data_IF_492356422638
#
_entry.id   IF_492356422638
#
_cell.length_a   1.000
_cell.length_b   1.000
_cell.length_c   1.000
_cell.angle_alpha   90.00
_cell.angle_beta   90.00
_cell.angle_gamma   90.00
#
_symmetry.space_group_name_H-M   'P 1'
#
loop_
_entity.id
_entity.type
_entity.pdbx_description
1 polymer ?
#
# COMPACT_ATOMS: atom_id res chain seq x y z
N UNK A 1 -2.40 -24.40 -15.32
CA UNK A 1 -3.00 -22.56 -15.42
C UNK A 1 -1.99 -21.83 -14.96
N UNK A 2 -1.32 -20.74 -15.44
CA UNK A 2 -0.14 -20.08 -15.42
C UNK A 2 -0.91 -19.13 -14.40
N UNK A 3 -0.27 -19.35 -13.27
CA UNK A 3 0.00 -18.79 -11.97
C UNK A 3 -0.51 -16.98 -12.47
N UNK A 4 -0.98 -16.46 -12.07
CA UNK A 4 -1.64 -15.05 -12.32
C UNK A 4 -0.76 -14.66 -11.49
N UNK A 5 0.44 -13.18 -11.78
CA UNK A 5 1.65 -12.47 -11.37
C UNK A 5 1.43 -11.87 -10.23
N UNK A 6 1.87 -12.12 -8.97
CA UNK A 6 1.82 -11.75 -7.56
C UNK A 6 2.43 -10.50 -7.26
N UNK A 7 1.62 -9.32 -6.49
CA UNK A 7 2.69 -8.56 -5.69
C UNK A 7 3.68 -9.00 -4.76
N UNK A 8 4.66 -8.03 -4.61
CA UNK A 8 5.60 -8.38 -3.67
C UNK A 8 5.50 -7.48 -2.57
N UNK A 9 5.10 -8.47 -1.12
CA UNK A 9 4.63 -8.06 0.00
C UNK A 9 5.28 -7.11 0.40
N UNK A 10 6.79 -7.19 0.56
CA UNK A 10 7.69 -6.51 1.48
C UNK A 10 8.04 -5.03 0.28
N UNK A 11 8.00 -5.06 -1.09
CA UNK A 11 7.58 -4.00 -2.16
C UNK A 11 6.61 -3.01 -1.65
N UNK A 12 5.44 -4.21 -1.88
CA UNK A 12 4.49 -3.09 -1.01
C UNK A 12 4.05 -2.51 0.48
N UNK A 13 4.84 -3.31 1.25
CA UNK A 13 4.86 -2.31 2.46
C UNK A 13 5.85 -1.46 2.74
N UNK A 14 7.20 -1.47 1.72
CA UNK A 14 7.65 -0.53 1.45
C UNK A 14 7.04 1.55 0.78
N UNK A 15 6.46 0.47 -0.27
CA UNK A 15 5.64 1.76 -0.70
C UNK A 15 4.54 2.40 0.20
N UNK A 16 3.99 1.94 1.07
CA UNK A 16 2.53 1.95 2.06
C UNK A 16 3.56 2.69 3.22
N UNK A 17 4.94 2.72 3.61
CA UNK A 17 5.70 3.37 4.33
C UNK A 17 4.89 4.77 5.19
N UNK A 18 5.15 5.34 4.23
CA UNK A 18 5.43 7.01 3.91
C UNK A 18 3.65 7.38 4.62
N UNK A 19 2.61 6.44 3.80
CA UNK A 19 1.66 6.89 3.91
C UNK A 19 1.26 6.13 5.03
N UNK A 20 1.42 5.07 5.81
CA UNK A 20 1.56 4.79 6.93
C UNK A 20 1.99 5.50 8.10
N UNK A 21 3.07 6.47 7.67
CA UNK A 21 3.80 7.26 9.03
C UNK A 21 2.65 8.28 8.92
N UNK A 22 2.35 8.95 7.64
CA UNK A 22 1.77 10.20 7.59
C UNK A 22 -0.01 9.69 8.45
N UNK A 23 -0.63 8.74 8.20
CA UNK A 23 -1.46 8.22 9.16
C UNK A 23 -1.59 8.32 10.31
N UNK A 24 -0.40 7.71 11.03
CA UNK A 24 -0.12 7.82 12.47
C UNK A 24 -0.12 8.92 13.23
N UNK A 25 0.86 10.16 12.27
CA UNK A 25 1.53 11.41 12.28
C UNK A 25 -0.41 12.15 12.67
N UNK A 26 -1.19 12.06 11.46
CA UNK A 26 -2.45 12.37 11.58
C UNK A 26 -3.42 12.02 12.81
N UNK A 27 -3.32 10.71 13.24
CA UNK A 27 -3.88 10.16 14.63
C UNK A 27 -3.35 11.00 15.76
N UNK A 28 -1.73 10.86 15.84
CA UNK A 28 -1.75 11.52 17.49
C UNK A 28 -2.07 12.96 17.40
N UNK A 29 -2.49 13.38 16.17
CA UNK A 29 -2.56 15.61 15.69
C UNK A 29 -4.13 15.70 16.27
N UNK A 30 -4.71 14.40 15.63
CA UNK A 30 -6.58 14.68 16.00
C UNK A 30 -6.57 13.99 17.56
N UNK A 31 -6.13 12.93 17.98
CA UNK A 31 -6.35 12.93 19.83
C UNK A 31 -5.72 14.24 20.50
N UNK A 32 -4.43 14.81 20.22
CA UNK A 32 -3.88 16.18 20.78
C UNK A 32 -4.59 17.35 20.60
N UNK A 33 -5.78 17.64 19.79
CA UNK A 33 -6.73 18.78 19.53
C UNK A 33 -7.62 18.34 20.07
N UNK A 34 -7.83 16.94 20.40
CA UNK A 34 -9.48 16.90 21.36
C UNK A 34 -9.50 17.74 22.66
N UNK A 35 -10.61 18.08 23.38
CA UNK A 35 -10.92 18.21 24.62
C UNK A 35 -10.58 17.44 25.54
N UNK A 36 -9.89 17.72 27.23
CA UNK A 36 -9.43 17.47 27.93
C UNK A 36 -10.60 16.33 28.61
N UNK A 37 -10.20 14.73 28.47
CA UNK A 37 -11.38 14.13 28.89
C UNK A 37 -12.31 13.93 27.94
N UNK A 38 -11.83 13.94 26.64
CA UNK A 38 -12.90 13.91 25.73
C UNK A 38 -12.00 13.51 24.40
N UNK A 39 -10.93 12.56 24.68
CA UNK A 39 -9.89 12.37 23.67
C UNK A 39 -10.06 11.48 22.54
N UNK A 40 -11.05 10.65 23.32
CA UNK A 40 -11.39 9.39 22.35
C UNK A 40 -13.10 10.15 21.23
N UNK A 41 -13.63 10.23 22.17
CA UNK A 41 -14.97 10.84 21.37
C UNK A 41 -14.65 12.46 20.79
N UNK A 42 -13.96 13.06 20.74
CA UNK A 42 -13.47 14.56 20.54
C UNK A 42 -12.95 14.08 19.48
N UNK A 43 -12.01 13.09 19.13
CA UNK A 43 -10.95 12.45 18.02
C UNK A 43 -11.78 11.79 16.80
N UNK A 44 -12.54 10.99 16.99
CA UNK A 44 -13.02 9.95 16.80
C UNK A 44 -13.82 10.02 15.32
N UNK A 45 -14.49 10.85 14.69
CA UNK A 45 -14.32 10.92 13.19
C UNK A 45 -13.65 11.40 12.16
N UNK A 46 -11.94 12.39 13.03
CA UNK A 46 -11.35 12.88 12.26
C UNK A 46 -10.41 11.14 12.22
N UNK A 47 -10.28 10.79 12.98
CA UNK A 47 -9.27 9.40 12.81
C UNK A 47 -10.46 8.91 11.95
N UNK A 48 -11.36 8.43 12.22
CA UNK A 48 -12.23 7.39 11.04
C UNK A 48 -11.74 7.89 9.65
N UNK A 49 -12.24 9.52 9.32
CA UNK A 49 -11.66 10.09 7.90
C UNK A 49 -10.32 9.27 7.82
N UNK A 50 -9.63 9.41 8.54
CA UNK A 50 -7.74 9.16 7.84
C UNK A 50 -7.64 7.87 8.06
N UNK A 51 -8.41 7.04 8.68
CA UNK A 51 -8.14 5.50 8.28
C UNK A 51 -9.08 4.92 7.17
N UNK A 52 -10.29 5.91 6.86
CA UNK A 52 -11.18 5.86 5.53
C UNK A 52 -10.10 5.90 4.34
N UNK A 53 -9.49 7.11 3.95
CA UNK A 53 -8.52 7.37 3.08
C UNK A 53 -7.10 6.81 3.33
N UNK A 54 -6.65 6.54 3.81
CA UNK A 54 -5.17 5.13 4.24
C UNK A 54 -5.91 3.92 3.90
N UNK A 55 -7.26 3.21 4.08
CA UNK A 55 -7.95 2.03 3.48
C UNK A 55 -8.20 2.05 1.85
N UNK A 56 -8.65 2.85 1.30
CA UNK A 56 -8.55 3.37 0.06
C UNK A 56 -6.86 3.37 -0.04
N UNK A 57 -6.01 4.53 -0.16
CA UNK A 57 -4.83 4.53 -0.75
C UNK A 57 -4.24 2.94 -0.85
N UNK A 58 -4.42 2.10 0.61
CA UNK A 58 -4.03 0.83 0.35
C UNK A 58 -4.62 -0.27 -0.88
N UNK A 59 -5.73 -0.02 -0.91
CA UNK A 59 -6.14 -0.85 -2.16
C UNK A 59 -5.59 -0.21 -3.16
N UNK A 60 -5.62 0.94 -3.69
CA UNK A 60 -5.19 0.94 -5.05
C UNK A 60 -3.88 0.74 -5.05
N UNK A 61 -2.97 1.47 -3.96
CA UNK A 61 -1.62 0.35 -4.48
C UNK A 61 -1.52 -1.17 -5.20
N UNK A 62 -1.85 -1.64 -3.89
CA UNK A 62 -2.44 -2.81 -3.58
C UNK A 62 -2.70 -3.70 -5.04
N UNK A 63 -3.91 -2.80 -5.95
CA UNK A 63 -4.41 -3.42 -7.06
C UNK A 63 -3.56 -2.58 -8.36
N UNK A 64 -2.55 -1.46 -8.17
CA UNK A 64 -1.74 -1.25 -9.06
C UNK A 64 -0.63 -2.15 -9.25
N UNK A 65 -0.02 -2.43 -8.19
CA UNK A 65 1.15 -3.96 -8.24
C UNK A 65 0.56 -4.56 -8.51
N UNK A 66 -0.95 -5.04 -8.47
CA UNK A 66 -0.74 -6.57 -9.38
C UNK A 66 -1.21 -6.12 -10.74
N UNK A 67 -1.53 -5.09 -11.10
CA UNK A 67 -1.63 -4.93 -12.82
C UNK A 67 0.05 -4.66 -13.20
N UNK A 68 0.86 -4.05 -12.47
CA UNK A 68 2.47 -3.89 -13.02
C UNK A 68 2.57 -5.45 -13.08
N UNK A 69 2.60 -6.50 -11.99
CA UNK A 69 3.19 -7.53 -11.93
C UNK A 69 2.73 -8.45 -13.65
N UNK A 70 1.16 -8.56 -13.49
CA UNK A 70 0.71 -9.20 -14.74
C UNK A 70 1.37 -8.58 -16.07
N UNK A 71 1.14 -7.05 -16.13
CA UNK A 71 2.08 -6.55 -17.79
C UNK A 71 3.18 -6.96 -17.39
N UNK A 72 4.42 -7.03 -16.33
CA UNK A 72 5.81 -7.57 -16.27
C UNK A 72 6.07 -8.64 -16.97
N UNK A 73 4.95 -9.83 -16.65
CA UNK A 73 5.00 -11.35 -16.79
C UNK A 73 4.80 -11.40 -18.76
N UNK A 74 4.11 -10.51 -19.38
CA UNK A 74 3.68 -10.43 -20.56
C UNK A 74 5.16 -9.74 -21.59
N UNK A 75 5.94 -9.08 -20.88
CA UNK A 75 7.15 -8.39 -21.84
C UNK A 75 8.06 -9.19 -22.59
N UNK A 76 8.22 -9.43 -23.80
CA UNK A 76 8.97 -10.45 -24.60
C UNK A 76 10.30 -10.09 -24.33
N UNK A 77 10.95 -9.68 -22.99
CA UNK A 77 12.43 -9.71 -22.98
C UNK A 77 13.07 -10.71 -22.20
N UNK A 78 11.67 -11.77 -21.10
CA UNK A 78 12.70 -12.41 -21.04
C UNK A 78 13.79 -13.38 -21.18
N UNK A 79 15.07 -13.40 -21.06
CA UNK A 79 16.02 -13.65 -21.42
C UNK A 79 16.14 -15.22 -21.71
N UNK A 80 15.91 -14.98 -23.12
CA UNK A 80 16.55 -16.54 -23.99
C UNK A 80 17.66 -17.03 -23.83
N UNK A 81 18.15 -17.54 -22.57
CA UNK A 81 19.66 -17.92 -23.05
C UNK A 81 20.19 -19.22 -23.86
N UNK A 82 19.79 -18.59 -25.04
CA UNK A 82 20.18 -19.66 -26.24
C UNK A 82 21.94 -20.04 -25.94
N UNK A 83 22.12 -20.82 -24.95
CA UNK A 83 23.24 -21.40 -24.83
C UNK A 83 22.78 -22.72 -26.03
N UNK A 84 22.97 -22.74 -27.07
CA UNK A 84 23.57 -23.95 -28.11
C UNK A 84 24.94 -24.03 -27.87
N UNK A 85 25.52 -25.60 -27.57
CA UNK A 85 26.79 -25.72 -27.84
C UNK A 85 27.83 -25.96 -28.72
N UNK A 86 29.22 -25.76 -29.50
CA UNK A 86 29.80 -26.04 -30.21
C UNK A 86 31.36 -26.53 -29.61
#
# INVERSE_FOLDING_TARGET
>A
MDSVPVMKVEAYVERMRGITEELLRGVATAVNKAPNGAWINGSEMEVRDLLGDFRRKAYETALQMRIDAAQAAFSPGGCKDGQTPA
#
